data_IF_714770787653
#
_entry.id   IF_714770787653
#
_cell.length_a   1.000
_cell.length_b   1.000
_cell.length_c   1.000
_cell.angle_alpha   90.00
_cell.angle_beta   90.00
_cell.angle_gamma   90.00
#
_symmetry.space_group_name_H-M   'P 1'
#
loop_
_entity.id
_entity.type
_entity.pdbx_description
1 polymer ?
#
# COMPACT_ATOMS: atom_id res chain seq x y z
N UNK A 1 25.78 -6.39 10.39
CA UNK A 1 24.45 -6.59 9.81
C UNK A 1 24.01 -5.26 10.27
N UNK A 2 24.51 -4.26 9.78
CA UNK A 2 23.16 -3.05 9.97
C UNK A 2 21.57 -2.89 10.13
N UNK A 3 20.90 -3.46 11.28
CA UNK A 3 20.01 -3.00 11.23
C UNK A 3 19.34 -1.46 11.11
N UNK A 4 18.94 -1.05 9.72
CA UNK A 4 17.74 0.18 9.38
C UNK A 4 17.11 0.12 10.28
N UNK A 5 16.52 0.60 11.52
CA UNK A 5 15.20 1.20 12.80
C UNK A 5 14.75 1.92 11.38
N UNK A 6 14.27 1.21 10.60
CA UNK A 6 12.55 2.00 10.24
C UNK A 6 11.84 2.31 11.19
N UNK A 7 11.79 3.98 11.03
CA UNK A 7 10.79 4.61 11.84
C UNK A 7 9.51 4.32 11.70
N UNK A 8 8.82 3.25 12.28
CA UNK A 8 7.31 3.24 12.00
C UNK A 8 7.07 4.02 12.75
N UNK A 9 6.40 5.00 12.04
CA UNK A 9 5.04 6.46 12.38
C UNK A 9 4.16 5.87 12.94
N UNK A 10 4.30 6.14 14.50
CA UNK A 10 2.88 5.68 15.07
C UNK A 10 1.38 6.49 14.91
N UNK A 11 0.80 6.15 14.24
CA UNK A 11 -0.26 6.92 13.96
C UNK A 11 -0.57 7.32 15.10
N UNK A 12 -1.18 8.52 15.86
CA UNK A 12 -1.87 9.18 16.86
C UNK A 12 -3.21 8.85 16.93
N UNK A 13 -3.48 8.45 17.91
CA UNK A 13 -4.98 8.54 17.96
C UNK A 13 -6.10 9.09 17.05
N UNK A 14 -5.68 10.40 17.07
CA UNK A 14 -6.39 11.54 16.68
C UNK A 14 -6.12 11.59 14.91
N UNK A 15 -4.76 10.95 14.27
CA UNK A 15 -4.75 10.63 13.38
C UNK A 15 -5.71 9.94 12.61
N UNK A 16 -5.73 8.77 13.32
CA UNK A 16 -6.19 7.92 13.16
C UNK A 16 -8.01 7.65 12.88
N UNK A 17 -8.66 8.53 14.12
CA UNK A 17 -9.91 9.29 13.95
C UNK A 17 -10.16 9.84 12.67
N UNK A 18 -9.04 10.96 12.57
CA UNK A 18 -9.19 12.07 10.94
C UNK A 18 -9.05 11.15 9.74
N UNK A 19 -8.24 10.30 9.93
CA UNK A 19 -8.36 8.73 8.61
C UNK A 19 -9.73 8.10 8.55
N UNK A 20 -10.47 7.91 9.76
CA UNK A 20 -11.43 6.99 9.45
C UNK A 20 -12.63 7.64 9.03
N UNK A 21 -12.63 9.36 10.02
CA UNK A 21 -13.83 10.50 9.31
C UNK A 21 -13.96 10.71 7.97
N UNK A 22 -12.32 10.73 7.27
CA UNK A 22 -12.30 10.74 6.01
C UNK A 22 -12.95 9.72 4.51
N UNK A 23 -12.90 8.35 5.31
CA UNK A 23 -12.84 7.19 4.53
C UNK A 23 -14.76 7.07 4.86
N UNK A 24 -14.79 7.60 6.02
CA UNK A 24 -16.50 7.54 5.94
C UNK A 24 -17.29 8.67 5.24
N UNK A 25 -16.75 9.83 5.17
CA UNK A 25 -17.31 10.70 3.66
C UNK A 25 -17.41 10.67 2.40
N UNK A 26 -16.65 8.98 2.24
CA UNK A 26 -16.14 8.71 0.88
C UNK A 26 -17.31 7.75 0.79
N UNK A 27 -18.06 6.88 1.67
CA UNK A 27 -19.12 6.15 1.56
C UNK A 27 -18.95 5.05 0.90
N UNK A 28 -17.79 4.72 1.05
CA UNK A 28 -17.25 3.30 -0.02
C UNK A 28 -16.12 2.11 0.91
N UNK A 29 -16.20 2.74 1.74
CA UNK A 29 -14.98 2.15 2.82
C UNK A 29 -15.80 0.93 3.89
N UNK A 30 -14.47 -0.11 3.51
CA UNK A 30 -15.20 -1.11 4.41
C UNK A 30 -13.90 -1.64 5.46
N UNK A 31 -14.09 -1.83 6.67
CA UNK A 31 -13.58 -2.37 8.09
C UNK A 31 -13.52 -3.36 8.31
N UNK A 32 -12.08 -4.34 8.28
CA UNK A 32 -11.69 -5.52 8.85
C UNK A 32 -11.37 -5.42 10.08
N UNK A 33 -11.71 -5.95 11.08
CA UNK A 33 -11.10 -6.57 11.87
C UNK A 33 -10.68 -8.16 12.54
N UNK A 34 -9.34 -7.91 12.70
CA UNK A 34 -9.63 -9.73 13.31
C UNK A 34 -8.68 -9.56 15.15
N UNK A 35 -9.91 -10.76 16.00
CA UNK A 35 -9.63 -10.60 17.29
C UNK A 35 -9.58 -12.15 17.78
N UNK A 36 -8.37 -11.82 18.54
CA UNK A 36 -7.43 -12.74 19.43
C UNK A 36 -9.38 -13.57 19.88
N UNK A 37 -9.36 -14.91 19.94
CA UNK A 37 -10.52 -15.06 20.89
C UNK A 37 -10.20 -15.51 22.13
N UNK A 38 -9.39 -15.58 22.55
CA UNK A 38 -8.82 -15.63 24.00
C UNK A 38 -8.98 -14.67 24.26
N UNK A 39 -8.64 -13.27 24.26
CA UNK A 39 -7.95 -11.93 24.93
C UNK A 39 -9.47 -11.39 24.45
N UNK A 40 -9.85 -11.39 23.77
CA UNK A 40 -10.38 -10.48 22.67
C UNK A 40 -10.17 -8.98 22.57
N UNK A 41 -8.95 -9.09 21.99
CA UNK A 41 -8.15 -8.11 21.49
C UNK A 41 -8.18 -7.81 20.09
N UNK A 42 -7.87 -6.34 19.64
CA UNK A 42 -7.70 -6.57 18.05
C UNK A 42 -6.53 -6.96 17.51
N UNK A 43 -6.43 -7.72 16.60
CA UNK A 43 -4.35 -7.99 16.30
C UNK A 43 -4.37 -7.50 14.94
N UNK A 44 -4.96 -7.64 14.07
CA UNK A 44 -4.91 -6.87 13.02
C UNK A 44 -6.45 -6.44 12.58
N UNK A 45 -6.20 -5.07 11.03
CA UNK A 45 -7.14 -4.13 10.86
C UNK A 45 -6.84 -3.89 9.62
N UNK A 46 -8.25 -3.79 8.52
CA UNK A 46 -7.87 -3.54 7.31
C UNK A 46 -9.22 -2.47 7.10
N UNK A 47 -8.79 -1.44 5.97
CA UNK A 47 -9.31 -0.54 5.42
C UNK A 47 -9.21 -0.46 4.30
N UNK A 48 -10.52 -0.94 3.45
CA UNK A 48 -10.79 -1.19 1.95
C UNK A 48 -11.59 0.08 1.55
N UNK A 49 -11.13 0.09 0.22
CA UNK A 49 -12.20 1.23 -0.66
C UNK A 49 -13.05 0.08 -1.83
N UNK A 50 -14.41 -0.07 -2.28
CA UNK A 50 -14.75 -0.36 -3.27
C UNK A 50 -15.46 0.23 -4.47
N UNK A 51 -14.99 0.37 -5.18
CA UNK A 51 -14.82 0.98 -6.70
C UNK A 51 -15.81 -0.01 -7.82
N UNK A 52 -16.93 0.87 -7.76
CA UNK A 52 -17.61 -0.53 -8.90
C UNK A 52 -17.29 -1.73 -8.80
N UNK A 53 -16.51 -2.38 -9.46
CA UNK A 53 -16.04 -3.87 -9.71
C UNK A 53 -15.03 -4.12 -9.19
N UNK A 54 -14.30 -3.66 -8.82
CA UNK A 54 -13.18 -3.78 -7.58
C UNK A 54 -12.96 -2.91 -5.89
N UNK A 55 -11.81 -3.92 -5.30
CA UNK A 55 -11.87 -3.39 -4.18
C UNK A 55 -10.27 -3.34 -4.33
N UNK A 56 -9.83 -1.94 -3.31
CA UNK A 56 -8.43 -1.85 -3.26
C UNK A 56 -7.73 -1.53 -1.62
N UNK A 57 -7.25 -2.90 -1.52
CA UNK A 57 -6.38 -2.68 0.09
C UNK A 57 -5.72 -1.58 0.77
N UNK A 58 -6.35 -0.11 1.57
CA UNK A 58 -5.63 0.90 1.15
C UNK A 58 -5.11 0.81 2.38
N UNK A 59 -5.29 -0.16 3.29
CA UNK A 59 -4.33 0.03 4.89
C UNK A 59 -4.77 -1.74 5.29
N UNK A 60 -3.14 -1.98 5.71
CA UNK A 60 -3.47 -3.05 6.37
C UNK A 60 -2.58 -3.11 7.82
N UNK A 61 -2.68 -3.01 8.93
CA UNK A 61 -2.14 -2.78 9.98
C UNK A 61 -2.18 -4.31 10.79
N UNK A 62 -1.19 -5.07 11.50
CA UNK A 62 -1.50 -5.26 12.73
C UNK A 62 -0.34 -5.28 13.36
N UNK A 63 -0.92 -5.87 14.86
CA UNK A 63 -0.42 -5.66 15.86
C UNK A 63 1.40 -6.42 15.86
N UNK A 64 2.60 -5.86 16.15
CA UNK A 64 3.56 -6.20 16.52
C UNK A 64 3.63 -7.37 17.29
N UNK A 65 2.84 -7.59 18.81
CA UNK A 65 2.72 -8.33 19.42
C UNK A 65 2.48 -9.90 18.80
N UNK A 66 1.55 -9.80 17.46
CA UNK A 66 0.74 -11.02 17.26
C UNK A 66 1.45 -11.53 15.96
N UNK A 67 2.53 -11.21 15.34
CA UNK A 67 3.55 -10.98 14.29
C UNK A 67 4.43 -11.53 15.45
N UNK A 68 4.69 -11.66 16.43
CA UNK A 68 5.94 -12.24 16.81
C UNK A 68 5.34 -13.51 17.44
N UNK A 69 4.46 -13.75 17.91
CA UNK A 69 3.50 -14.93 18.40
C UNK A 69 2.93 -16.03 17.54
N UNK A 70 3.44 -15.89 15.61
CA UNK A 70 3.44 -16.88 15.01
C UNK A 70 1.78 -16.76 14.74
N UNK A 71 1.26 -16.24 15.49
CA UNK A 71 -0.28 -16.11 15.14
C UNK A 71 -0.58 -15.67 13.84
N UNK A 72 0.71 -15.09 12.79
CA UNK A 72 -0.13 -14.86 11.14
C UNK A 72 -1.16 -13.79 10.86
N UNK A 73 -1.32 -13.24 11.84
CA UNK A 73 -3.43 -12.45 11.59
C UNK A 73 -3.17 -11.83 10.14
N UNK A 74 -2.91 -11.78 9.48
CA UNK A 74 -2.62 -10.87 7.73
C UNK A 74 -2.73 -12.52 7.15
N UNK A 75 -2.90 -13.33 7.38
CA UNK A 75 -2.75 -14.77 6.32
C UNK A 75 -4.20 -14.72 6.83
N UNK A 76 -5.17 -14.74 7.72
CA UNK A 76 -6.80 -15.06 7.99
C UNK A 76 -7.23 -13.82 7.45
N UNK A 77 -6.55 -12.63 7.28
CA UNK A 77 -7.62 -11.16 7.09
C UNK A 77 -7.66 -11.52 5.73
N UNK A 78 -6.57 -11.84 4.73
CA UNK A 78 -6.36 -11.48 3.16
C UNK A 78 -7.12 -12.41 3.00
N UNK A 79 -7.20 -13.99 3.25
CA UNK A 79 -7.53 -14.48 3.06
C UNK A 79 -8.93 -14.58 2.91
N UNK A 80 -9.66 -13.72 4.33
CA UNK A 80 -11.53 -13.45 4.43
C UNK A 80 -11.82 -12.31 3.50
N UNK A 81 -11.13 -11.30 3.16
CA UNK A 81 -11.50 -10.40 2.66
C UNK A 81 -10.95 -11.01 0.93
N UNK A 82 -10.32 -11.97 0.32
CA UNK A 82 -10.65 -12.01 -0.84
C UNK A 82 -11.67 -13.19 -1.02
N UNK A 83 -12.28 -14.12 -0.48
CA UNK A 83 -13.03 -15.00 -0.48
C UNK A 83 -13.98 -14.14 -0.24
N UNK A 84 -14.63 -13.13 0.46
CA UNK A 84 -15.82 -11.89 0.89
C UNK A 84 -15.94 -11.21 -0.77
N UNK A 85 -14.80 -10.50 -1.06
CA UNK A 85 -15.13 -9.94 -2.11
C UNK A 85 -15.30 -10.33 -3.28
N UNK A 86 -14.32 -11.35 -3.68
CA UNK A 86 -14.68 -12.05 -5.09
C UNK A 86 -15.55 -13.35 -5.13
N UNK A 87 -16.27 -14.06 -3.91
CA UNK A 87 -16.61 -15.19 -4.27
C UNK A 87 -17.95 -15.01 -3.83
N UNK A 88 -18.28 -13.75 -2.54
CA UNK A 88 -19.62 -12.96 -1.88
C UNK A 88 -19.95 -12.26 -2.84
N UNK A 89 -19.57 -11.07 -2.79
CA UNK A 89 -19.62 -9.65 -3.57
C UNK A 89 -19.33 -9.50 -5.54
N UNK A 90 -18.87 -11.00 -5.82
CA UNK A 90 -18.19 -11.22 -7.07
C UNK A 90 -17.61 -9.96 -7.81
N UNK A 91 -17.39 -9.28 -6.96
CA UNK A 91 -16.17 -8.60 -7.78
C UNK A 91 -15.35 -8.53 -8.13
N UNK A 92 -15.01 -8.13 -10.06
CA UNK A 92 -13.90 -8.79 -11.05
C UNK A 92 -12.61 -8.99 -10.31
N UNK A 93 -12.39 -8.20 -9.30
CA UNK A 93 -11.04 -8.33 -8.84
C UNK A 93 -10.23 -7.26 -7.50
N UNK A 94 -9.69 -7.69 -6.64
CA UNK A 94 -8.86 -7.03 -5.66
C UNK A 94 -7.44 -6.53 -5.69
N UNK A 95 -6.99 -4.99 -4.90
CA UNK A 95 -6.08 -4.74 -5.23
C UNK A 95 -5.41 -4.34 -4.15
N UNK A 96 -4.18 -3.92 -4.23
CA UNK A 96 -3.11 -3.12 -3.13
C UNK A 96 -2.86 -2.13 -3.40
N UNK A 97 -3.61 -1.52 -4.68
CA UNK A 97 -3.16 0.19 -5.03
C UNK A 97 -1.77 -0.35 -6.10
N UNK A 98 -1.21 1.05 -6.06
CA UNK A 98 -0.09 1.47 -6.65
C UNK A 98 1.28 0.56 -6.34
N UNK A 99 2.33 0.77 -7.28
CA UNK A 99 3.57 0.23 -6.74
C UNK A 99 3.96 1.41 -5.76
N UNK A 100 4.49 0.86 -4.79
CA UNK A 100 4.82 2.12 -3.64
C UNK A 100 6.73 2.47 -4.47
N UNK A 101 6.34 3.94 -4.20
CA UNK A 101 7.30 4.68 -4.98
C UNK A 101 7.78 4.93 -3.26
N UNK A 102 8.01 5.04 -2.07
CA UNK A 102 8.67 4.67 -0.71
C UNK A 102 8.66 3.45 -0.22
N UNK A 103 9.70 2.54 -0.01
CA UNK A 103 10.17 1.56 0.10
C UNK A 103 9.90 1.33 2.09
N UNK A 104 7.91 1.38 2.09
CA UNK A 104 7.98 1.20 3.87
C UNK A 104 7.37 -0.41 3.77
N UNK A 105 6.83 -0.87 3.32
CA UNK A 105 6.76 -2.15 3.16
C UNK A 105 7.26 -3.48 2.46
N UNK A 106 6.28 -4.70 3.22
CA UNK A 106 6.84 -5.83 2.45
C UNK A 106 5.47 -6.43 1.83
N UNK A 107 4.89 -5.71 1.49
CA UNK A 107 3.14 -6.44 1.64
C UNK A 107 3.22 -6.95 0.61
N UNK A 108 3.26 -6.01 -1.01
CA UNK A 108 3.37 -6.43 -2.18
C UNK A 108 4.17 -7.73 -2.79
N UNK A 109 5.34 -8.00 -2.17
CA UNK A 109 5.90 -9.57 -2.63
C UNK A 109 5.28 -10.57 -1.78
N UNK A 110 4.65 -10.00 -0.53
CA UNK A 110 3.63 -10.85 0.42
C UNK A 110 2.37 -11.12 -0.94
N UNK A 111 1.85 -10.84 -0.83
CA UNK A 111 0.38 -10.62 -1.52
C UNK A 111 0.83 -12.06 -2.37
N UNK A 112 2.08 -11.69 -3.53
CA UNK A 112 2.39 -12.02 -4.51
C UNK A 112 2.84 -13.83 -3.95
N UNK A 113 3.92 -13.54 -3.48
CA UNK A 113 3.98 -15.11 -3.06
C UNK A 113 3.28 -16.17 -2.53
N UNK A 114 2.66 -15.21 -1.60
CA UNK A 114 1.44 -15.93 -1.10
C UNK A 114 0.18 -16.54 -1.07
N UNK A 115 -0.08 -14.97 -2.11
CA UNK A 115 -1.68 -15.16 -2.67
C UNK A 115 -1.80 -15.28 -3.61
N UNK A 116 -0.58 -15.05 -4.73
CA UNK A 116 -0.82 -15.43 -5.96
C UNK A 116 -1.35 -13.92 -6.14
N UNK A 117 -1.17 -13.11 -6.06
CA UNK A 117 -1.45 -11.86 -6.74
C UNK A 117 -0.64 -11.52 -7.64
N UNK A 118 -1.14 -11.04 -8.84
CA UNK A 118 -0.43 -10.48 -9.93
C UNK A 118 -0.02 -8.80 -10.55
N UNK A 119 0.67 -8.95 -11.23
CA UNK A 119 1.05 -7.66 -11.35
C UNK A 119 0.73 -7.22 -12.63
N UNK A 120 0.00 -6.06 -12.55
CA UNK A 120 -1.29 -5.22 -13.02
C UNK A 120 0.10 -4.13 -13.71
N UNK A 121 0.32 -4.59 -14.98
CA UNK A 121 1.37 -3.26 -15.82
C UNK A 121 0.34 -2.06 -15.95
N UNK A 122 0.80 -0.86 -15.63
CA UNK A 122 -0.17 -0.01 -16.38
C UNK A 122 0.86 1.44 -16.85
N UNK A 123 0.38 2.21 -17.83
CA UNK A 123 0.94 3.24 -17.97
C UNK A 123 1.01 4.21 -16.69
N UNK A 124 2.03 4.78 -15.87
CA UNK A 124 2.02 5.94 -15.55
C UNK A 124 2.11 7.02 -15.85
N UNK A 125 1.29 8.19 -15.69
CA UNK A 125 1.26 9.35 -16.61
C UNK A 125 1.74 10.59 -15.27
N UNK A 126 2.37 11.36 -15.70
CA UNK A 126 2.73 12.11 -14.71
C UNK A 126 2.88 13.69 -15.28
N UNK A 127 2.48 14.61 -14.60
CA UNK A 127 2.14 15.80 -15.31
C UNK A 127 3.11 16.56 -14.49
N UNK A 128 3.95 17.45 -14.12
CA UNK A 128 4.66 18.17 -13.52
C UNK A 128 4.56 19.81 -14.46
N UNK A 129 4.15 20.52 -13.14
CA UNK A 129 4.51 21.93 -13.47
C UNK A 129 5.70 22.34 -14.48
N UNK A 130 6.08 23.39 -15.54
CA UNK A 130 7.26 23.55 -16.11
C UNK A 130 8.38 23.88 -15.67
N UNK A 131 8.49 24.00 -14.41
CA UNK A 131 9.84 24.33 -13.52
C UNK A 131 10.15 23.35 -12.97
N UNK A 132 9.32 22.34 -12.49
CA UNK A 132 9.67 21.28 -11.69
C UNK A 132 10.30 20.29 -12.83
N UNK A 133 9.92 20.07 -14.24
CA UNK A 133 9.94 19.35 -15.25
C UNK A 133 11.41 19.78 -15.81
N UNK A 134 11.60 21.24 -15.77
CA UNK A 134 13.88 21.47 -15.84
C UNK A 134 14.44 21.11 -14.31
N UNK A 135 13.80 20.91 -13.26
CA UNK A 135 14.34 20.32 -12.43
C UNK A 135 14.50 18.96 -12.28
N UNK A 136 13.54 18.20 -12.72
CA UNK A 136 14.03 17.15 -12.22
C UNK A 136 14.64 16.40 -13.88
N UNK A 137 14.92 17.28 -15.11
CA UNK A 137 15.84 16.49 -16.24
C UNK A 137 17.17 17.00 -15.94
N UNK A 138 17.30 18.12 -14.99
CA UNK A 138 18.79 17.97 -14.66
C UNK A 138 19.04 17.22 -13.12
N UNK A 139 18.27 16.52 -12.22
CA UNK A 139 18.97 15.93 -11.53
C UNK A 139 18.25 14.60 -11.31
N UNK A 140 17.77 14.51 -12.25
CA UNK A 140 17.70 12.70 -12.82
C UNK A 140 18.82 12.12 -13.00
N UNK A 141 20.02 12.74 -13.79
CA UNK A 141 20.91 11.65 -13.99
C UNK A 141 21.75 11.57 -12.47
N UNK A 142 21.77 12.50 -11.89
CA UNK A 142 22.42 11.97 -10.10
C UNK A 142 21.29 11.28 -9.14
N UNK A 143 20.21 10.79 -9.39
CA UNK A 143 19.46 10.11 -8.82
C UNK A 143 19.50 9.29 -7.81
N UNK A 144 20.86 8.37 -8.11
CA UNK A 144 21.46 7.14 -7.12
C UNK A 144 22.13 8.10 -6.06
N UNK A 145 22.68 9.41 -6.23
CA UNK A 145 23.59 10.21 -5.32
C UNK A 145 22.52 10.88 -4.41
N UNK A 146 21.33 11.07 -4.62
CA UNK A 146 20.85 12.22 -3.92
C UNK A 146 20.05 11.46 -2.70
N UNK A 147 20.41 11.57 -1.68
CA UNK A 147 19.89 11.10 -0.07
C UNK A 147 18.70 11.90 0.16
N UNK A 148 18.04 12.85 -0.10
CA UNK A 148 17.19 13.95 0.46
C UNK A 148 16.01 13.18 -0.04
N UNK A 149 14.82 12.43 1.28
CA UNK A 149 13.92 11.03 0.70
C UNK A 149 13.09 12.33 -0.34
N UNK A 150 12.31 13.52 -0.03
CA UNK A 150 11.46 14.17 -1.03
C UNK A 150 11.77 14.25 -2.75
N UNK A 151 13.48 14.62 -2.98
CA UNK A 151 13.73 14.69 -4.43
C UNK A 151 13.71 13.21 -4.88
N UNK A 152 14.52 12.20 -3.76
CA UNK A 152 14.37 11.01 -4.21
C UNK A 152 13.18 10.53 -4.67
N UNK A 153 12.27 10.71 -3.78
CA UNK A 153 10.93 10.11 -4.14
C UNK A 153 10.03 10.47 -5.30
N UNK A 154 10.37 11.76 -5.62
CA UNK A 154 9.76 12.43 -6.98
C UNK A 154 10.98 11.98 -8.24
N UNK A 155 12.02 11.79 -8.38
CA UNK A 155 12.99 11.13 -9.08
C UNK A 155 12.57 9.64 -9.56
N UNK A 156 12.13 8.78 -8.17
CA UNK A 156 12.01 7.59 -8.22
C UNK A 156 10.45 7.40 -9.02
N UNK A 157 9.54 8.10 -8.76
CA UNK A 157 8.67 8.16 -9.59
C UNK A 157 8.66 8.78 -11.16
N UNK A 158 9.32 9.76 -11.61
CA UNK A 158 10.35 9.48 -12.64
C UNK A 158 10.58 8.53 -13.48
N UNK A 159 11.11 7.64 -12.82
CA UNK A 159 12.12 6.55 -13.40
C UNK A 159 10.85 5.18 -13.69
N UNK A 160 9.83 5.68 -12.85
CA UNK A 160 8.68 4.46 -13.20
C UNK A 160 7.92 4.92 -14.81
N UNK A 161 7.62 6.27 -14.55
CA UNK A 161 6.93 7.24 -15.18
C UNK A 161 8.02 6.87 -16.88
N UNK A 162 9.00 6.62 -17.13
CA UNK A 162 9.89 6.57 -18.17
C UNK A 162 9.86 5.10 -18.40
N UNK A 163 10.16 4.23 -17.27
CA UNK A 163 9.87 2.40 -17.37
C UNK A 163 8.71 2.37 -18.24
N UNK A 164 7.40 2.94 -17.53
CA UNK A 164 6.14 2.62 -18.32
C UNK A 164 5.86 2.95 -20.10
N UNK A 165 6.43 4.22 -20.25
CA UNK A 165 6.29 4.38 -21.34
C UNK A 165 7.44 3.43 -22.59
N UNK A 166 8.53 2.68 -21.97
CA UNK A 166 8.81 1.89 -22.98
C UNK A 166 8.66 0.26 -22.64
N UNK A 167 7.80 0.30 -21.78
CA UNK A 167 7.32 -1.49 -21.59
C UNK A 167 5.80 -1.69 -22.17
N UNK A 168 4.96 -0.82 -22.74
CA UNK A 168 4.00 -1.03 -23.36
C UNK A 168 4.35 -0.38 -24.81
N UNK A 169 5.06 -1.21 -26.06
CA UNK A 169 4.78 -0.54 -27.04
C UNK A 169 4.08 -1.81 -27.67
#
# INVERSE_FOLDING_TARGET
MNLIKVKTSIITSNEFRSRIASCEKMGRSDYWCVYNKETNEAVALAINTVYGDCCEYNTLKCKPSAMRNSTYPYYGLIYEMNRYYLEELKLKYVNDGARSITEHSNIQPFLIDTFHFRKAYCKLQVEYKWWMRVLITFLYPFRSKILYLPIRSLLRMESFARLSKNTIK
#
